data_IF_921449764498
#
_entry.id   IF_921449764498
#
_cell.length_a   1.000
_cell.length_b   1.000
_cell.length_c   1.000
_cell.angle_alpha   90.00
_cell.angle_beta   90.00
_cell.angle_gamma   90.00
#
_symmetry.space_group_name_H-M   'P 1'
#
loop_
_entity.id
_entity.type
_entity.pdbx_description
1 polymer ?
#
# COMPACT_ATOMS: atom_id res chain seq x y z
N UNK A 1 -16.46 7.60 11.67
CA UNK A 1 -16.90 6.63 10.80
C UNK A 1 -15.69 5.12 11.19
N UNK A 2 -16.45 4.16 11.49
CA UNK A 2 -16.00 2.80 11.51
C UNK A 2 -15.85 2.38 10.21
N UNK A 3 -15.24 1.18 10.84
CA UNK A 3 -15.11 -0.33 9.60
C UNK A 3 -16.90 -0.51 9.15
N UNK A 4 -17.06 -0.87 10.16
CA UNK A 4 -18.88 -1.67 9.66
C UNK A 4 -19.66 -0.31 8.68
N UNK A 5 -19.36 0.85 9.48
CA UNK A 5 -20.22 2.10 8.93
C UNK A 5 -20.27 2.48 7.93
N UNK A 6 -18.29 1.60 7.27
CA UNK A 6 -17.51 2.34 6.03
C UNK A 6 -18.35 1.44 4.79
N UNK A 7 -18.16 0.02 5.53
CA UNK A 7 -18.40 -1.27 4.68
C UNK A 7 -19.83 -1.08 4.53
N UNK A 8 -20.52 -0.96 5.34
CA UNK A 8 -22.27 -0.75 5.10
C UNK A 8 -23.08 0.73 4.01
N UNK A 9 -21.69 1.25 3.61
CA UNK A 9 -22.45 2.23 2.82
C UNK A 9 -22.81 1.58 1.62
N UNK A 10 -23.53 1.75 0.50
CA UNK A 10 -24.35 1.10 -0.17
C UNK A 10 -23.26 0.86 -1.28
N UNK A 11 -22.60 2.90 -1.81
CA UNK A 11 -21.42 1.96 -2.98
C UNK A 11 -20.23 1.26 -2.58
N UNK A 12 -19.93 1.27 -1.26
CA UNK A 12 -18.81 0.35 -0.82
C UNK A 12 -19.34 -1.34 -0.82
N UNK A 13 -20.69 -1.37 -0.06
CA UNK A 13 -20.70 -2.80 -0.04
C UNK A 13 -21.08 -3.42 -1.92
N UNK A 14 -21.70 -2.97 -2.82
CA UNK A 14 -21.59 -2.60 -4.11
C UNK A 14 -19.98 -3.01 -4.58
N UNK A 15 -19.43 -1.96 -4.79
CA UNK A 15 -18.09 -2.62 -5.13
C UNK A 15 -17.14 -3.31 -4.76
N UNK A 16 -17.36 -3.82 -3.32
CA UNK A 16 -17.01 -4.92 -3.03
C UNK A 16 -17.05 -6.16 -3.52
N UNK A 17 -18.79 -6.49 -3.47
CA UNK A 17 -19.35 -7.17 -4.13
C UNK A 17 -18.59 -7.55 -5.90
N UNK A 18 -18.83 -6.54 -6.34
CA UNK A 18 -18.29 -6.50 -7.57
C UNK A 18 -16.39 -6.96 -8.11
N UNK A 19 -15.78 -6.68 -6.83
CA UNK A 19 -14.46 -6.51 -7.12
C UNK A 19 -14.32 -8.32 -6.70
N UNK A 20 -15.15 -8.48 -5.79
CA UNK A 20 -14.91 -9.65 -5.62
C UNK A 20 -15.34 -10.80 -6.42
N UNK A 21 -16.40 -10.24 -7.32
CA UNK A 21 -16.60 -11.23 -8.87
C UNK A 21 -15.59 -10.98 -9.93
N UNK A 22 -14.95 -10.25 -10.25
CA UNK A 22 -13.64 -9.09 -10.61
C UNK A 22 -12.49 -10.37 -10.69
N UNK A 23 -12.01 -10.39 -9.33
CA UNK A 23 -10.77 -11.18 -8.84
C UNK A 23 -10.33 -12.52 -9.44
N UNK A 24 -12.39 -12.85 -9.66
CA UNK A 24 -11.98 -14.41 -10.56
C UNK A 24 -12.63 -14.22 -11.69
N UNK A 25 -12.70 -13.14 -12.63
CA UNK A 25 -13.39 -13.03 -13.38
C UNK A 25 -12.26 -13.43 -15.05
N UNK A 26 -12.11 -14.47 -15.22
CA UNK A 26 -10.89 -15.00 -16.45
C UNK A 26 -11.72 -15.01 -17.36
N UNK A 27 -13.29 -14.46 -17.88
CA UNK A 27 -13.86 -14.27 -19.33
C UNK A 27 -12.97 -12.90 -19.84
N UNK A 28 -13.38 -12.97 -21.29
CA UNK A 28 -12.14 -12.39 -21.91
C UNK A 28 -13.02 -10.77 -21.63
N UNK A 29 -14.21 -10.36 -21.24
CA UNK A 29 -14.66 -9.02 -20.37
C UNK A 29 -14.05 -8.98 -19.07
N UNK A 30 -13.22 -9.77 -18.65
CA UNK A 30 -12.82 -9.69 -17.13
C UNK A 30 -11.76 -8.63 -17.33
N UNK A 31 -10.53 -8.58 -16.20
CA UNK A 31 -9.65 -7.33 -16.00
C UNK A 31 -8.44 -7.40 -16.78
N UNK A 32 -8.04 -6.54 -17.66
CA UNK A 32 -7.21 -7.02 -18.68
C UNK A 32 -6.53 -5.27 -18.06
N UNK A 33 -5.33 -5.29 -18.36
CA UNK A 33 -4.01 -3.90 -18.14
C UNK A 33 -2.60 -4.05 -18.81
N UNK A 34 -2.69 -3.32 -19.43
CA UNK A 34 -1.03 -3.64 -19.89
C UNK A 34 -0.38 -2.01 -20.13
N UNK A 35 0.38 -1.81 -20.10
CA UNK A 35 1.52 -0.77 -20.43
C UNK A 35 3.19 -1.08 -20.65
N UNK A 36 3.64 0.29 -21.13
CA UNK A 36 5.47 0.39 -21.18
C UNK A 36 5.85 0.20 -19.76
N UNK A 37 6.69 -0.15 -19.57
CA UNK A 37 7.21 -0.20 -18.00
C UNK A 37 8.75 1.14 -18.67
N UNK A 38 9.10 2.45 -18.45
CA UNK A 38 9.55 3.46 -18.50
C UNK A 38 11.45 2.87 -17.99
N UNK A 39 12.43 2.81 -19.06
CA UNK A 39 13.64 2.17 -18.55
C UNK A 39 13.92 2.86 -17.75
N UNK A 40 15.07 2.08 -16.66
CA UNK A 40 15.72 3.03 -15.68
C UNK A 40 17.28 2.65 -16.01
N UNK A 41 18.15 4.16 -15.52
CA UNK A 41 19.03 4.18 -15.36
C UNK A 41 19.52 4.69 -17.36
N UNK A 42 20.66 3.86 -17.92
CA UNK A 42 20.66 4.51 -18.87
C UNK A 42 20.10 3.89 -20.52
N UNK A 43 19.38 2.88 -19.67
CA UNK A 43 18.23 2.38 -21.16
C UNK A 43 17.91 2.97 -21.78
N UNK A 44 17.27 2.97 -23.34
CA UNK A 44 16.21 3.07 -23.74
C UNK A 44 15.01 2.42 -24.05
N UNK A 45 15.17 1.18 -23.74
CA UNK A 45 14.24 0.25 -24.56
C UNK A 45 12.97 0.00 -22.99
N UNK A 46 11.84 0.12 -23.53
CA UNK A 46 10.15 -0.18 -23.17
C UNK A 46 10.15 -1.33 -22.73
N UNK A 47 10.02 -2.27 -21.51
CA UNK A 47 9.55 -3.67 -21.49
C UNK A 47 7.91 -3.12 -21.37
N UNK A 48 7.45 -4.10 -22.33
CA UNK A 48 5.73 -4.36 -22.08
C UNK A 48 5.63 -5.15 -20.43
N UNK A 49 4.59 -4.77 -20.09
CA UNK A 49 4.16 -5.73 -19.10
C UNK A 49 2.60 -5.52 -19.59
N UNK A 50 1.83 -6.81 -18.65
CA UNK A 50 -0.01 -6.92 -19.09
C UNK A 50 0.24 -7.90 -17.88
N UNK A 51 -1.33 -7.91 -17.87
CA UNK A 51 -2.00 -9.02 -17.28
C UNK A 51 -3.30 -8.89 -17.62
N UNK A 52 -4.46 -10.30 -17.41
CA UNK A 52 -5.11 -10.99 -17.92
C UNK A 52 -6.31 -11.20 -16.58
N UNK A 53 -5.41 -10.79 -15.66
CA UNK A 53 -6.69 -10.87 -14.17
C UNK A 53 -6.08 -10.15 -13.41
N UNK A 54 -6.68 -9.94 -11.78
CA UNK A 54 -5.77 -9.59 -10.77
C UNK A 54 -4.94 -10.43 -10.42
N UNK A 55 -4.95 -11.41 -10.15
CA UNK A 55 -4.51 -12.70 -10.11
C UNK A 55 -2.61 -12.70 -11.14
N UNK A 56 -3.32 -13.06 -12.13
CA UNK A 56 -2.09 -12.43 -13.50
C UNK A 56 -1.21 -11.27 -13.07
N UNK A 57 -1.41 -10.23 -12.70
CA UNK A 57 -0.80 -8.99 -12.39
C UNK A 57 0.20 -9.50 -11.07
N UNK A 58 -0.16 -10.49 -10.19
CA UNK A 58 0.68 -10.86 -9.05
C UNK A 58 1.58 -11.59 -9.39
N UNK A 59 1.02 -12.72 -10.27
CA UNK A 59 2.17 -13.97 -11.34
C UNK A 59 3.18 -13.19 -12.26
N UNK A 60 2.94 -11.48 -12.66
CA UNK A 60 3.84 -10.96 -13.68
C UNK A 60 4.33 -9.78 -12.56
N UNK A 61 4.47 -9.83 -10.98
CA UNK A 61 5.15 -9.22 -10.10
C UNK A 61 6.61 -9.07 -10.62
N UNK A 62 7.26 -7.88 -10.95
CA UNK A 62 8.15 -7.84 -11.50
C UNK A 62 8.97 -6.66 -10.58
N UNK A 63 9.73 -6.21 -9.63
CA UNK A 63 10.21 -5.05 -9.15
C UNK A 63 11.45 -4.87 -8.52
N UNK A 64 12.53 -3.99 -8.84
CA UNK A 64 13.56 -4.44 -8.25
C UNK A 64 13.57 -3.52 -6.94
N UNK A 65 14.61 -4.27 -6.11
CA UNK A 65 14.38 -3.86 -4.33
C UNK A 65 16.09 -4.18 -4.23
N UNK A 66 16.65 -3.15 -3.14
CA UNK A 66 17.97 -3.34 -2.77
C UNK A 66 18.09 -2.70 -1.35
N UNK A 67 18.76 -3.67 -0.18
CA UNK A 67 19.38 -2.83 1.19
C UNK A 67 20.13 -3.25 1.60
N UNK A 68 20.86 -2.49 2.25
CA UNK A 68 22.04 -3.39 3.27
C UNK A 68 21.66 -2.85 4.59
N UNK A 69 21.77 -4.95 4.82
CA UNK A 69 21.69 -5.31 6.09
C UNK A 69 22.54 -4.90 7.22
N UNK A 70 22.53 -4.25 7.78
CA UNK A 70 23.90 -4.24 8.87
C UNK A 70 24.01 -4.88 10.38
N UNK A 71 22.93 -5.69 10.43
CA UNK A 71 23.24 -7.23 11.09
C UNK A 71 23.71 -7.99 10.43
N UNK A 72 23.58 -8.36 9.18
CA UNK A 72 24.72 -9.61 8.86
C UNK A 72 25.39 -8.85 7.94
N UNK A 73 25.57 -7.62 7.84
CA UNK A 73 26.38 -6.95 6.89
C UNK A 73 26.83 -7.53 5.95
N UNK A 74 25.59 -7.52 5.15
CA UNK A 74 25.18 -8.03 3.70
C UNK A 74 24.32 -7.58 2.71
N UNK A 75 24.69 -7.13 1.75
CA UNK A 75 23.69 -6.62 0.61
C UNK A 75 22.52 -7.36 0.17
N UNK A 76 21.45 -7.50 0.01
CA UNK A 76 20.05 -7.71 0.44
C UNK A 76 19.71 -7.52 -1.42
N UNK A 77 18.91 -7.82 -2.28
CA UNK A 77 18.67 -7.49 -3.29
C UNK A 77 17.80 -8.61 -4.49
N UNK A 78 16.75 -8.46 -5.12
CA UNK A 78 15.73 -9.05 -5.42
C UNK A 78 14.80 -8.19 -6.68
N UNK A 79 14.13 -9.06 -7.40
CA UNK A 79 12.94 -8.28 -7.92
C UNK A 79 11.81 -9.11 -8.62
N UNK A 80 11.85 -10.33 -7.78
CA UNK A 80 10.70 -10.70 -7.57
C UNK A 80 9.45 -10.58 -6.70
N UNK A 81 8.54 -11.55 -6.76
CA UNK A 81 7.59 -11.22 -5.40
C UNK A 81 7.83 -12.14 -4.20
N UNK A 82 8.48 -12.88 -4.46
CA UNK A 82 8.58 -14.33 -3.61
C UNK A 82 10.25 -14.04 -3.01
N UNK A 83 11.47 -12.89 -3.63
CA UNK A 83 12.68 -12.68 -3.16
C UNK A 83 11.79 -11.04 -2.46
N UNK A 84 11.19 -10.41 -2.67
CA UNK A 84 10.64 -9.55 -1.88
C UNK A 84 9.84 -9.88 -0.85
N UNK A 85 8.85 -10.90 -0.56
CA UNK A 85 8.35 -11.59 0.35
C UNK A 85 9.32 -12.28 1.29
N UNK A 86 10.26 -12.71 1.18
CA UNK A 86 10.94 -13.67 1.97
C UNK A 86 12.38 -12.55 2.31
N UNK A 87 12.46 -11.19 2.31
CA UNK A 87 13.10 -10.27 2.49
C UNK A 87 12.13 -9.28 3.74
N UNK A 88 10.91 -8.73 3.27
CA UNK A 88 10.49 -8.47 3.98
C UNK A 88 9.40 -9.07 4.91
N UNK A 89 9.60 -10.70 5.29
CA UNK A 89 9.09 -11.23 6.18
C UNK A 89 10.24 -11.48 7.43
N UNK A 90 11.67 -11.67 6.99
CA UNK A 90 12.37 -11.45 7.77
C UNK A 90 12.57 -9.47 8.35
N UNK A 91 12.37 -8.88 7.68
CA UNK A 91 12.57 -7.59 7.98
C UNK A 91 11.41 -6.98 9.45
N UNK A 92 9.99 -7.69 8.54
CA UNK A 92 9.30 -8.20 10.13
C UNK A 92 9.28 -8.59 11.09
N UNK A 93 9.85 -9.37 11.31
CA UNK A 93 10.32 -10.45 12.37
C UNK A 93 11.69 -9.79 13.25
N UNK A 94 11.91 -9.02 12.68
CA UNK A 94 13.08 -8.30 13.31
C UNK A 94 12.23 -6.96 14.02
N UNK A 95 11.61 -6.55 13.15
CA UNK A 95 10.55 -5.11 13.55
C UNK A 95 10.08 -5.09 14.49
N UNK A 96 9.42 -6.46 14.33
CA UNK A 96 8.20 -6.69 16.09
C UNK A 96 8.95 -7.37 17.15
N UNK A 97 10.32 -7.96 16.86
CA UNK A 97 11.19 -8.25 18.11
C UNK A 97 11.68 -7.15 18.54
N UNK A 98 12.16 -6.25 17.78
CA UNK A 98 12.77 -4.86 18.13
C UNK A 98 11.59 -3.89 18.97
N UNK A 99 10.16 -3.98 18.23
CA UNK A 99 9.19 -3.05 18.81
C UNK A 99 8.92 -3.96 19.85
N UNK A 100 8.46 -4.66 20.41
CA UNK A 100 8.40 -5.22 21.52
C UNK A 100 8.98 -5.78 23.15
N UNK A 101 10.55 -5.63 22.62
CA UNK A 101 11.49 -4.82 23.56
C UNK A 101 11.82 -3.89 23.90
N UNK A 102 11.51 -2.75 23.23
CA UNK A 102 11.36 -1.25 23.62
C UNK A 102 12.95 -1.08 22.91
N UNK A 103 13.66 -1.79 21.87
CA UNK A 103 14.99 -1.24 21.52
C UNK A 103 14.86 -0.82 20.41
N UNK A 104 15.06 0.68 20.57
CA UNK A 104 15.18 2.20 20.03
C UNK A 104 15.53 1.85 18.71
N UNK A 105 17.18 1.41 18.69
CA UNK A 105 18.20 1.38 18.06
C UNK A 105 17.95 0.63 16.46
N UNK A 106 17.85 -0.62 17.40
CA UNK A 106 17.21 -2.05 16.22
C UNK A 106 15.98 -1.21 15.43
N UNK A 107 14.69 -0.94 15.92
CA UNK A 107 13.96 -0.81 15.24
C UNK A 107 14.12 0.36 14.60
N UNK A 108 15.07 1.59 14.61
CA UNK A 108 15.55 2.92 14.12
C UNK A 108 16.32 1.53 12.33
N UNK A 109 17.32 0.97 13.14
CA UNK A 109 18.09 0.29 11.84
C UNK A 109 16.81 -0.70 10.75
N UNK A 110 15.88 -1.54 11.47
CA UNK A 110 15.12 -1.89 10.54
C UNK A 110 14.19 -1.18 9.52
N UNK A 111 13.58 -0.32 10.29
CA UNK A 111 12.82 1.06 9.54
C UNK A 111 13.84 1.60 8.39
N UNK A 112 14.86 1.92 8.71
CA UNK A 112 16.05 2.19 7.66
C UNK A 112 15.92 1.40 6.24
N UNK A 113 16.10 0.07 6.87
CA UNK A 113 16.19 -0.79 5.67
C UNK A 113 14.91 -1.41 5.15
N UNK A 114 13.58 -1.41 5.98
CA UNK A 114 12.35 -1.38 4.73
C UNK A 114 12.28 -0.12 4.01
N UNK A 115 12.54 1.11 4.51
CA UNK A 115 12.29 2.12 3.39
C UNK A 115 13.12 2.41 2.58
N UNK A 116 14.74 1.43 2.96
CA UNK A 116 15.78 1.30 1.97
C UNK A 116 15.22 1.08 0.77
N UNK A 117 14.61 -0.94 1.34
CA UNK A 117 13.59 -1.65 0.07
C UNK A 117 12.92 -0.96 -0.58
N UNK A 118 11.45 0.12 -0.06
CA UNK A 118 10.59 0.47 -0.86
C UNK A 118 11.18 1.54 -1.98
N UNK A 119 12.71 2.41 -1.64
CA UNK A 119 13.23 3.25 -2.07
C UNK A 119 12.54 4.92 -1.95
N UNK A 120 12.38 4.59 -0.90
CA UNK A 120 11.56 5.81 -0.04
C UNK A 120 12.61 6.27 1.54
N UNK A 121 13.54 6.09 1.39
CA UNK A 121 14.23 6.05 2.93
C UNK A 121 14.87 7.61 3.04
N UNK A 122 15.31 8.16 1.75
CA UNK A 122 16.04 9.62 1.96
C UNK A 122 17.24 10.11 2.38
N UNK A 123 17.50 10.44 3.10
CA UNK A 123 18.81 11.41 3.59
C UNK A 123 18.72 11.83 5.11
N UNK A 124 19.71 12.00 5.81
CA UNK A 124 19.58 12.39 7.21
C UNK A 124 18.76 13.61 7.35
N UNK A 125 19.30 14.35 6.32
CA UNK A 125 18.42 16.17 6.52
C UNK A 125 17.47 16.05 5.99
N UNK A 126 16.55 15.06 5.11
CA UNK A 126 15.34 15.24 4.35
C UNK A 126 14.55 13.82 4.20
N UNK A 127 13.65 13.64 3.69
CA UNK A 127 12.71 12.46 3.84
C UNK A 127 12.33 11.35 4.99
N UNK A 128 12.52 10.39 4.93
CA UNK A 128 12.07 9.35 6.17
C UNK A 128 13.04 9.34 7.08
N UNK A 129 13.91 8.92 6.52
CA UNK A 129 15.33 8.63 7.31
C UNK A 129 15.35 9.71 8.30
N UNK A 130 15.47 11.34 7.97
CA UNK A 130 15.81 12.45 9.26
C UNK A 130 14.75 12.18 10.10
N UNK A 131 13.06 11.84 9.64
CA UNK A 131 12.02 11.82 10.63
C UNK A 131 12.48 10.84 11.45
N UNK A 132 12.86 9.56 11.22
CA UNK A 132 13.23 8.47 11.99
C UNK A 132 14.31 8.46 13.30
N UNK A 133 15.19 10.20 12.69
CA UNK A 133 16.14 10.24 13.32
C UNK A 133 15.64 11.20 14.34
N UNK A 134 14.87 11.89 14.33
CA UNK A 134 14.12 12.90 14.87
C UNK A 134 13.61 12.09 15.91
N UNK A 135 12.74 10.96 15.93
CA UNK A 135 11.93 10.15 16.85
C UNK A 135 12.92 8.80 17.16
N UNK A 136 14.39 8.91 17.20
CA UNK A 136 14.84 7.86 17.43
C UNK A 136 14.69 7.15 19.15
N UNK A 137 14.65 8.20 19.72
CA UNK A 137 15.15 7.97 21.01
C UNK A 137 13.60 7.86 22.11
N UNK A 138 12.59 7.05 21.02
CA UNK A 138 10.88 6.95 21.53
C UNK A 138 10.60 6.05 20.56
N UNK A 139 10.92 6.08 19.42
CA UNK A 139 11.40 5.03 18.17
C UNK A 139 10.23 3.65 18.71
N UNK A 140 10.17 2.43 19.24
CA UNK A 140 9.78 1.85 19.66
C UNK A 140 8.72 1.83 20.34
N UNK A 141 8.39 2.38 21.39
CA UNK A 141 7.16 2.86 22.01
C UNK A 141 6.10 3.44 21.15
N UNK A 142 6.78 4.91 20.42
CA UNK A 142 5.34 5.16 19.24
C UNK A 142 5.08 4.10 18.37
N UNK A 143 6.02 3.12 17.73
CA UNK A 143 6.07 1.89 16.80
C UNK A 143 4.67 1.08 17.76
N UNK A 144 5.18 0.62 18.98
CA UNK A 144 3.85 0.03 19.61
C UNK A 144 2.56 1.34 20.00
N UNK A 145 2.81 1.98 20.17
CA UNK A 145 1.21 2.41 20.12
C UNK A 145 0.62 2.76 18.64
N UNK A 146 1.39 3.31 17.67
CA UNK A 146 1.07 3.10 16.44
C UNK A 146 -0.10 1.45 15.95
N UNK A 147 0.99 0.92 16.28
CA UNK A 147 0.60 -0.45 16.43
C UNK A 147 -0.90 -0.75 17.06
N UNK A 148 -1.34 -0.98 18.15
CA UNK A 148 -2.10 -0.59 19.24
C UNK A 148 -3.04 0.06 18.77
N UNK A 149 -2.87 1.08 17.83
CA UNK A 149 -3.88 2.22 17.50
C UNK A 149 -4.69 1.40 16.29
N UNK A 150 -3.74 0.88 15.05
CA UNK A 150 -4.09 0.54 13.83
C UNK A 150 -5.17 -0.95 13.89
N UNK A 151 -4.48 -1.69 14.99
CA UNK A 151 -5.01 -3.12 15.74
C UNK A 151 -6.30 -3.03 16.23
N UNK A 152 -6.84 -2.12 17.03
CA UNK A 152 -7.84 -1.55 17.60
C UNK A 152 -8.98 -0.92 16.28
N UNK A 153 -10.26 -1.46 17.49
CA UNK A 153 -11.16 -0.64 16.66
C UNK A 153 -10.83 1.10 16.17
N UNK A 154 -9.77 1.25 15.16
CA UNK A 154 -10.20 2.83 14.62
C UNK A 154 -11.02 3.12 14.24
N UNK A 155 -11.07 4.72 13.88
CA UNK A 155 -12.24 5.38 13.59
C UNK A 155 -11.62 6.01 12.52
N UNK A 156 -11.99 6.72 11.08
CA UNK A 156 -11.81 7.54 10.24
C UNK A 156 -12.20 9.18 11.15
N UNK A 157 -10.66 9.84 11.33
CA UNK A 157 -10.67 11.05 11.93
C UNK A 157 -9.88 11.75 11.50
N UNK A 158 -10.56 13.39 12.11
CA UNK A 158 -9.64 14.27 10.86
C UNK A 158 -7.80 14.48 11.17
N UNK A 159 -7.64 14.31 12.15
CA UNK A 159 -6.04 13.97 12.68
C UNK A 159 -5.83 12.53 13.52
N UNK A 160 -4.49 12.26 13.28
CA UNK A 160 -4.24 10.62 13.93
C UNK A 160 -3.44 11.05 14.93
N UNK A 161 -3.68 10.65 16.38
CA UNK A 161 -2.16 10.75 17.10
C UNK A 161 -2.15 9.62 17.80
N UNK A 162 -1.19 9.67 18.62
CA UNK A 162 -1.08 8.13 19.55
C UNK A 162 -0.39 8.95 20.97
N UNK A 163 -0.92 8.57 22.27
CA UNK A 163 -0.27 8.85 23.26
C UNK A 163 1.22 7.82 23.80
N UNK A 164 1.93 8.87 23.89
CA UNK A 164 3.70 8.33 24.62
C UNK A 164 3.78 8.47 25.94
N UNK A 165 3.45 7.55 27.05
CA UNK A 165 3.95 8.49 28.50
C UNK A 165 3.01 9.81 28.40
N UNK A 166 4.02 10.76 28.62
CA UNK A 166 3.73 12.24 28.72
C UNK A 166 3.74 13.22 27.85
N UNK A 167 3.68 12.93 26.21
CA UNK A 167 3.19 13.56 25.16
C UNK A 167 2.17 12.74 24.24
N UNK A 168 1.94 13.38 22.90
CA UNK A 168 0.89 13.28 22.15
C UNK A 168 1.48 13.31 20.74
N UNK A 169 1.89 12.36 20.19
CA UNK A 169 2.76 12.24 18.46
C UNK A 169 1.57 12.10 17.46
N UNK A 170 1.95 12.90 16.07
CA UNK A 170 0.71 12.93 15.25
C UNK A 170 1.50 11.19 14.85
N UNK A 171 0.59 10.69 14.18
CA UNK A 171 0.35 9.45 12.74
C UNK A 171 1.35 9.71 11.93
N UNK A 172 2.40 9.93 12.01
CA UNK A 172 2.79 9.82 10.47
C UNK A 172 2.58 8.49 9.03
N UNK A 173 1.94 9.47 7.93
CA UNK A 173 1.58 8.53 7.03
C UNK A 173 2.24 9.35 5.62
N UNK A 174 2.75 8.37 5.12
CA UNK A 174 3.36 8.27 4.07
C UNK A 174 3.68 6.91 3.42
N UNK A 175 3.92 7.46 1.85
CA UNK A 175 4.53 5.74 1.36
C UNK A 175 5.72 5.19 1.93
N UNK A 176 6.22 5.76 2.92
CA UNK A 176 6.80 4.68 3.63
C UNK A 176 6.70 4.35 4.75
N UNK A 177 5.85 5.15 5.44
CA UNK A 177 5.75 4.77 7.07
C UNK A 177 4.41 3.79 7.09
N UNK A 178 3.70 3.54 5.58
CA UNK A 178 2.93 2.21 5.21
C UNK A 178 3.47 1.48 4.96
N UNK A 179 4.69 1.08 4.61
CA UNK A 179 6.13 0.10 4.57
C UNK A 179 6.18 -0.67 6.12
N UNK A 180 6.52 0.75 6.36
CA UNK A 180 7.19 0.37 8.02
C UNK A 180 5.98 -0.58 8.96
N UNK A 181 4.51 0.29 9.16
CA UNK A 181 3.09 -0.25 9.71
C UNK A 181 2.56 -1.63 8.68
N UNK A 182 3.35 -1.80 7.59
CA UNK A 182 2.21 -2.67 6.73
C UNK A 182 3.32 -4.53 7.18
N UNK A 183 4.33 -4.83 7.97
CA UNK A 183 5.26 -5.26 8.65
C UNK A 183 5.02 -5.33 10.58
N UNK A 184 4.20 -4.17 11.07
CA UNK A 184 4.46 -4.03 12.11
C UNK A 184 3.10 -4.11 12.68
N UNK A 185 1.91 -4.49 11.97
CA UNK A 185 0.47 -4.45 12.61
C UNK A 185 -0.23 -5.37 11.54
N UNK A 186 -0.90 -5.96 12.30
CA UNK A 186 -1.21 -7.62 11.26
C UNK A 186 -2.40 -7.23 10.62
N UNK A 187 -2.48 -7.74 9.15
CA UNK A 187 -3.40 -7.08 7.72
C UNK A 187 -3.65 -5.71 7.86
N UNK A 188 -2.44 -5.22 7.55
CA UNK A 188 -2.06 -4.17 7.33
C UNK A 188 -1.51 -3.60 5.92
N UNK A 189 -1.84 -3.46 4.90
CA UNK A 189 -1.45 -2.98 3.33
C UNK A 189 -0.39 -1.66 2.91
N UNK A 190 0.44 -2.08 2.25
CA UNK A 190 0.86 -0.74 1.46
C UNK A 190 0.13 -0.06 1.07
N UNK A 191 0.10 1.09 1.22
CA UNK A 191 -1.03 1.98 0.50
C UNK A 191 0.15 3.14 0.01
N UNK A 192 0.49 2.97 -1.23
CA UNK A 192 1.56 3.82 -1.74
C UNK A 192 0.97 4.39 -3.13
N UNK A 193 1.63 5.07 -3.80
CA UNK A 193 1.42 5.38 -4.81
C UNK A 193 0.48 5.26 -6.18
N UNK A 194 0.61 3.95 -5.99
CA UNK A 194 0.47 2.85 -7.29
C UNK A 194 -0.86 1.84 -6.91
N UNK A 195 -0.68 1.40 -5.21
CA UNK A 195 -1.91 1.22 -4.73
C UNK A 195 -2.93 2.10 -4.95
N UNK A 196 -3.41 3.03 -4.22
CA UNK A 196 -4.10 4.06 -5.00
C UNK A 196 -4.59 4.20 -6.17
N UNK A 197 -3.58 4.59 -7.08
CA UNK A 197 -3.84 4.82 -8.16
C UNK A 197 -4.55 2.98 -8.97
N UNK A 198 -4.06 2.23 -8.32
CA UNK A 198 -5.20 1.06 -8.82
C UNK A 198 -6.74 0.59 -8.61
N UNK A 199 -6.60 1.16 -7.23
CA UNK A 199 -7.78 1.20 -6.55
C UNK A 199 -8.84 2.19 -7.23
N UNK A 200 -8.32 3.63 -7.18
CA UNK A 200 -8.68 4.38 -8.32
C UNK A 200 -9.34 3.90 -10.03
N UNK A 201 -8.54 2.91 -10.43
CA UNK A 201 -9.13 2.66 -11.31
C UNK A 201 -9.94 1.63 -11.61
N UNK A 202 -9.86 0.68 -11.06
CA UNK A 202 -10.63 -0.47 -10.15
C UNK A 202 -12.19 0.02 -9.98
N UNK A 203 -12.14 1.24 -9.20
CA UNK A 203 -13.66 2.17 -8.48
C UNK A 203 -14.24 2.70 -10.12
N UNK A 204 -13.63 3.04 -10.81
CA UNK A 204 -13.82 3.89 -12.33
C UNK A 204 -13.87 2.65 -13.88
N UNK A 205 -13.71 1.36 -13.25
CA UNK A 205 -13.86 0.11 -13.93
C UNK A 205 -15.70 -0.18 -13.64
N UNK A 206 -15.82 -0.17 -11.96
CA UNK A 206 -17.21 -0.77 -11.30
C UNK A 206 -17.85 0.55 -11.85
N UNK A 207 -18.00 1.71 -11.61
CA UNK A 207 -18.59 3.04 -12.14
C UNK A 207 -19.15 2.97 -13.74
N UNK A 208 -18.07 2.55 -14.25
CA UNK A 208 -18.08 2.29 -15.77
C UNK A 208 -19.29 1.14 -15.92
N UNK A 209 -19.10 0.19 -15.11
CA UNK A 209 -19.88 -0.88 -15.44
C UNK A 209 -21.04 -0.77 -14.65
N UNK A 210 -21.79 0.19 -14.09
CA UNK A 210 -22.63 0.18 -13.79
C UNK A 210 -23.72 1.27 -14.35
N UNK A 211 -23.95 1.48 -15.36
CA UNK A 211 -24.65 1.81 -16.68
C UNK A 211 -25.37 3.14 -16.34
N UNK A 212 -24.73 4.42 -15.78
CA UNK A 212 -25.21 5.42 -15.38
C UNK A 212 -25.83 5.93 -13.57
N UNK A 213 -25.22 4.37 -13.11
CA UNK A 213 -25.89 4.68 -11.96
C UNK A 213 -24.62 6.07 -11.10
N UNK A 214 -24.27 6.28 -11.38
CA UNK A 214 -23.42 7.17 -11.11
C UNK A 214 -22.90 8.64 -11.55
N UNK A 215 -22.94 9.82 -11.59
CA UNK A 215 -22.62 10.65 -12.27
C UNK A 215 -20.85 11.44 -11.91
N UNK A 216 -20.11 10.84 -10.69
CA UNK A 216 -19.12 10.96 -10.07
C UNK A 216 -18.61 10.42 -9.66
N UNK A 217 -17.47 9.86 -9.37
CA UNK A 217 -17.02 8.89 -8.14
C UNK A 217 -17.91 9.18 -6.63
N UNK A 218 -18.27 8.45 -5.97
CA UNK A 218 -18.58 8.11 -4.93
C UNK A 218 -17.85 8.38 -3.76
N UNK A 219 -17.82 9.87 -2.59
CA UNK A 219 -16.89 9.50 -1.48
C UNK A 219 -16.41 8.89 -0.53
N UNK A 220 -16.89 7.27 -0.51
CA UNK A 220 -16.67 6.13 0.02
C UNK A 220 -15.65 5.43 -1.10
N UNK A 221 -15.92 5.53 -2.26
CA UNK A 221 -14.67 5.15 -3.17
C UNK A 221 -13.93 6.16 -3.59
N UNK A 222 -13.50 7.21 -3.13
CA UNK A 222 -12.59 8.19 -3.75
C UNK A 222 -11.31 8.00 -2.91
N UNK A 223 -10.37 7.02 -3.47
CA UNK A 223 -9.17 6.60 -3.40
C UNK A 223 -8.00 7.62 -3.79
N UNK A 224 -7.28 8.20 -2.50
CA UNK A 224 -6.37 8.92 -3.70
C UNK A 224 -5.33 8.12 -4.28
N UNK A 225 -4.49 9.30 -4.95
CA UNK A 225 -3.68 8.48 -5.90
C UNK A 225 -2.80 9.21 -5.49
N UNK A 226 -1.34 8.63 -5.57
CA UNK A 226 -0.07 9.41 -5.82
C UNK A 226 0.75 9.68 -7.20
N UNK A 227 1.14 11.03 -7.34
CA UNK A 227 1.69 11.47 -8.76
C UNK A 227 2.86 10.23 -8.91
N UNK A 228 3.66 10.18 -10.66
CA UNK A 228 4.45 9.58 -10.36
C UNK A 228 5.91 10.23 -10.35
N UNK A 229 6.49 10.23 -9.84
CA UNK A 229 7.97 10.69 -9.82
C UNK A 229 8.37 11.37 -11.46
N UNK A 230 8.50 10.30 -12.36
CA UNK A 230 8.57 10.32 -13.74
C UNK A 230 7.24 10.48 -14.26
N UNK A 231 7.01 12.18 -14.85
CA UNK A 231 6.26 12.59 -15.49
C UNK A 231 5.69 11.88 -16.74
N UNK A 232 6.54 10.83 -17.36
CA UNK A 232 5.89 9.96 -18.26
C UNK A 232 5.39 8.86 -18.07
N UNK A 233 5.16 8.40 -16.52
CA UNK A 233 3.73 7.88 -15.89
C UNK A 233 3.09 8.37 -15.65
N UNK A 234 1.47 8.16 -16.12
CA UNK A 234 0.58 8.19 -15.49
C UNK A 234 -0.04 7.67 -14.36
N UNK A 235 -0.84 8.12 -13.55
CA UNK A 235 -1.04 7.88 -12.66
C UNK A 235 -2.60 7.84 -11.89
N UNK A 236 -2.96 8.85 -12.46
CA UNK A 236 -4.11 9.81 -12.47
C UNK A 236 -5.70 8.49 -13.29
N UNK A 237 -5.92 7.85 -11.97
CA UNK A 237 -7.09 7.10 -12.76
C UNK A 237 -8.07 8.20 -13.45
N UNK A 238 -8.37 9.24 -13.28
CA UNK A 238 -9.42 10.61 -13.46
C UNK A 238 -9.94 9.98 -15.01
N UNK A 239 -11.33 10.13 -15.51
CA UNK A 239 -11.67 10.07 -16.92
C UNK A 239 -12.97 10.89 -17.04
N UNK A 240 -13.39 11.94 -17.94
CA UNK A 240 -14.78 12.32 -17.94
C UNK A 240 -15.11 13.23 -16.45
N UNK A 241 -16.15 12.58 -16.26
CA UNK A 241 -16.76 13.21 -15.20
C UNK A 241 -16.13 12.59 -13.78
N UNK A 242 -15.62 11.28 -13.64
CA UNK A 242 -15.00 10.67 -12.64
C UNK A 242 -13.24 11.04 -12.03
N UNK A 243 -13.40 12.14 -11.04
CA UNK A 243 -12.13 13.21 -10.41
C UNK A 243 -11.41 12.34 -9.34
N UNK A 244 -10.37 11.93 -9.40
CA UNK A 244 -9.86 11.47 -8.34
C UNK A 244 -8.82 12.44 -7.59
N UNK A 245 -8.66 12.17 -6.58
CA UNK A 245 -7.73 13.45 -5.86
C UNK A 245 -6.31 12.82 -5.57
N UNK A 246 -5.35 13.59 -6.10
CA UNK A 246 -3.60 13.41 -5.40
C UNK A 246 -3.73 13.18 -4.02
N UNK A 247 -3.13 12.17 -3.48
CA UNK A 247 -2.41 12.44 -2.31
C UNK A 247 -1.41 13.60 -2.27
N UNK A 248 -1.73 14.47 -1.02
CA UNK A 248 -0.98 15.54 -0.84
C UNK A 248 -0.04 15.19 0.53
N UNK A 249 0.94 16.15 1.09
CA UNK A 249 1.45 15.95 2.03
C UNK A 249 0.87 15.82 3.36
N UNK A 250 -0.64 15.71 3.40
CA UNK A 250 -1.03 15.83 4.25
C UNK A 250 -1.54 14.44 5.17
N UNK A 251 -0.89 14.22 5.67
CA UNK A 251 -0.65 12.76 6.66
C UNK A 251 -2.26 12.25 7.13
N UNK A 252 -2.70 13.11 7.54
CA UNK A 252 -4.23 12.35 7.59
C UNK A 252 -5.18 11.30 6.60
N UNK A 253 -4.82 12.66 5.43
CA UNK A 253 -4.91 12.22 4.38
C UNK A 253 -5.21 10.83 3.71
N UNK A 254 -3.41 10.65 3.97
CA UNK A 254 -2.95 9.79 3.61
C UNK A 254 -3.59 8.49 4.53
N UNK A 255 -3.36 8.64 5.60
CA UNK A 255 -4.64 7.79 6.44
C UNK A 255 -5.54 7.34 6.56
N UNK A 256 -6.32 7.97 6.58
CA UNK A 256 -7.75 7.75 5.88
C UNK A 256 -7.97 7.07 4.83
N UNK A 257 -7.05 7.04 3.67
CA UNK A 257 -7.36 6.24 2.45
C UNK A 257 -6.64 5.10 2.62
N UNK A 258 -5.50 4.73 3.64
CA UNK A 258 -4.97 3.79 4.08
C UNK A 258 -5.59 2.74 4.88
N UNK A 259 -6.52 3.45 6.07
CA UNK A 259 -7.48 2.47 6.20
C UNK A 259 -8.75 2.06 5.93
N UNK A 260 -9.54 3.08 5.08
CA UNK A 260 -10.82 2.55 3.78
C UNK A 260 -10.05 1.25 3.25
N UNK A 261 -8.82 1.43 2.38
CA UNK A 261 -8.33 0.69 1.46
C UNK A 261 -7.99 -0.68 2.46
N UNK A 262 -7.43 -1.02 3.39
CA UNK A 262 -7.22 -2.24 4.66
C UNK A 262 -8.31 -2.97 5.28
N UNK A 263 -9.80 -2.26 5.52
CA UNK A 263 -10.82 -2.47 5.43
C UNK A 263 -11.82 -3.14 4.06
N UNK A 264 -11.55 -2.86 3.09
CA UNK A 264 -11.92 -2.68 2.07
C UNK A 264 -11.29 -3.90 1.58
N UNK A 265 -10.21 -3.71 1.26
CA UNK A 265 -9.46 -5.45 1.10
C UNK A 265 -9.67 -6.33 2.04
N UNK A 266 -9.74 -6.13 3.18
CA UNK A 266 -10.27 -7.20 4.14
C UNK A 266 -11.35 -7.77 4.43
N UNK A 267 -12.42 -7.07 3.29
CA UNK A 267 -13.74 -7.34 3.33
C UNK A 267 -13.75 -8.49 1.58
N UNK A 268 -12.82 -8.46 1.17
CA UNK A 268 -12.93 -9.24 0.37
C UNK A 268 -12.87 -10.88 0.15
N UNK A 269 -12.56 -11.25 1.68
CA UNK A 269 -12.39 -12.68 1.69
C UNK A 269 -11.10 -13.70 1.08
N UNK A 270 -10.11 -12.87 0.68
CA UNK A 270 -9.13 -13.42 -0.32
C UNK A 270 -8.68 -14.73 -0.15
N UNK A 271 -8.41 -15.45 1.13
CA UNK A 271 -8.42 -16.65 1.59
C UNK A 271 -9.63 -17.54 1.33
N UNK A 272 -10.83 -17.09 0.54
CA UNK A 272 -11.56 -18.18 -0.10
C UNK A 272 -11.85 -18.08 -1.39
N UNK A 273 -11.01 -16.92 -2.10
CA UNK A 273 -10.43 -16.91 -3.88
C UNK A 273 -10.12 -18.15 -4.46
N UNK A 274 -10.51 -18.75 -5.41
CA UNK A 274 -9.90 -20.00 -6.12
C UNK A 274 -7.78 -19.47 -6.48
N UNK A 275 -7.66 -18.64 -6.66
CA UNK A 275 -6.45 -18.36 -7.12
C UNK A 275 -5.46 -17.71 -5.85
N UNK A 276 -6.40 -16.79 -5.25
CA UNK A 276 -5.42 -15.78 -4.29
C UNK A 276 -5.06 -16.94 -2.72
N UNK A 277 -5.77 -17.63 -2.63
CA UNK A 277 -5.98 -18.65 -1.36
C UNK A 277 -4.68 -20.17 -1.64
N UNK A 278 -4.22 -19.84 -2.92
CA UNK A 278 -2.90 -20.63 -2.91
C UNK A 278 -1.80 -19.83 -2.57
N UNK A 279 -1.90 -18.80 -2.25
CA UNK A 279 -0.40 -17.84 -1.53
C UNK A 279 -0.54 -18.11 -0.24
N UNK A 280 1.04 -17.73 -0.18
CA UNK A 280 1.09 -17.58 1.65
C UNK A 280 0.12 -16.45 2.83
N UNK A 281 0.62 -15.53 1.70
CA UNK A 281 -0.13 -14.33 2.11
C UNK A 281 -0.92 -13.66 1.01
N UNK A 282 -2.61 -14.14 0.76
CA UNK A 282 -3.78 -13.00 0.04
C UNK A 282 -3.64 -12.12 0.10
N UNK A 283 -3.50 -11.63 1.10
CA UNK A 283 -3.83 -9.66 0.93
C UNK A 283 -2.21 -9.49 0.78
N UNK A 284 -1.13 -9.77 0.64
CA UNK A 284 -0.09 -9.04 0.20
C UNK A 284 0.38 -9.42 -1.38
N UNK A 285 0.00 -10.58 -1.86
CA UNK A 285 -0.43 -10.93 -3.44
C UNK A 285 -1.42 -10.39 -3.57
N UNK A 286 -2.77 -10.17 -3.15
CA UNK A 286 -3.14 -9.02 -3.64
C UNK A 286 -2.92 -7.42 -3.88
N UNK A 287 -2.48 -7.01 -2.67
CA UNK A 287 -1.42 -5.43 -2.61
C UNK A 287 -0.65 -5.17 -4.07
N UNK A 288 -0.18 -6.70 -3.99
CA UNK A 288 1.15 -6.44 -5.14
C UNK A 288 0.67 -6.65 -6.43
N UNK A 289 -0.37 -7.40 -6.78
CA UNK A 289 -1.05 -7.57 -7.92
C UNK A 289 -1.47 -5.49 -8.19
N UNK A 290 -2.10 -4.81 -7.16
CA UNK A 290 -2.74 -3.31 -7.40
C UNK A 290 -1.21 -2.67 -7.70
N UNK A 291 0.06 -2.86 -6.26
CA UNK A 291 1.08 -2.24 -7.00
C UNK A 291 1.72 -2.14 -8.25
N UNK A 292 1.44 -3.40 -9.08
CA UNK A 292 1.96 -3.40 -10.18
C UNK A 292 0.92 -2.74 -11.45
N UNK A 293 -0.54 -3.06 -11.11
CA UNK A 293 -1.28 -2.34 -12.04
C UNK A 293 -1.44 -1.16 -11.92
N UNK A 294 -0.75 -0.15 -11.11
CA UNK A 294 -1.01 0.99 -10.89
C UNK A 294 0.23 1.85 -10.83
N UNK A 295 1.37 1.02 -11.52
CA UNK A 295 2.41 1.98 -12.33
C UNK A 295 2.13 3.01 -13.19
N UNK A 296 1.77 2.32 -13.85
CA UNK A 296 0.69 3.21 -15.19
C UNK A 296 -0.27 3.43 -15.31
N UNK A 297 -1.63 4.07 -15.98
CA UNK A 297 -3.11 4.30 -15.80
C UNK A 297 -3.01 4.95 -17.00
#
# INVERSE_FOLDING_TARGET
>A
MNREQYLAKPEVARFAMWLKHMIHDLSPSGFHHEYLIEPKGKSTIKKKWSCNSLFDAYRNYEWSFSYFDCFTNSTVKGKTYAESEASLKYLRDLLKVAADQGDNEKCFHVCCMILKWGGVLGSETHGNKQKLIAMKSYLAEYLSAVKRYFESTCKLEKNYTVELGNRVEEIRMNSGFTKIYSLLCDEFIIYDSRVGASLGLLVRHFIESENSSYHKVPEGLSFYYGKAKNTKVNRDPSAGAYVFRALSNHAASHTSNNIKANWLIGSLDLKKSPDFSKTSDPCRAFEAALFMVGYKI
#
